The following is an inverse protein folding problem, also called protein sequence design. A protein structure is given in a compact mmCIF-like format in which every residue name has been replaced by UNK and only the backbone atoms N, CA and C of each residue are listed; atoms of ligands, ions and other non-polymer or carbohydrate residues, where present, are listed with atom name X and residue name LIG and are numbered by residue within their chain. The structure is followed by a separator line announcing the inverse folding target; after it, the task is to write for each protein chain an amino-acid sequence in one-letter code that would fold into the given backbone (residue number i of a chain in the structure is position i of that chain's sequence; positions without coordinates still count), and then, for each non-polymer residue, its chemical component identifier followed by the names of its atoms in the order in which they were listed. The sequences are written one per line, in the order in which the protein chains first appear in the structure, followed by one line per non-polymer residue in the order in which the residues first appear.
data_IF_362280369159
#
_entry.id   IF_362280369159
#
_cell.length_a   1.000
_cell.length_b   1.000
_cell.length_c   1.000
_cell.angle_alpha   90.00
_cell.angle_beta   90.00
_cell.angle_gamma   90.00
#
_symmetry.space_group_name_H-M   'P 1'
#
loop_
_entity.id
_entity.type
_entity.pdbx_description
1 polymer ?
#
# COMPACT_ATOMS: atom_id res chain seq x y z
N UNK A 1 7.85 -4.83 -22.63
CA UNK A 1 7.21 -3.31 -22.47
C UNK A 1 7.16 -2.32 -24.34
N UNK A 2 7.75 -3.06 -25.19
CA UNK A 2 7.30 -2.90 -25.89
C UNK A 2 5.61 -3.09 -26.48
N UNK A 3 5.46 -4.53 -26.51
CA UNK A 3 3.90 -4.97 -26.09
C UNK A 3 3.05 -3.91 -25.07
N UNK A 4 3.39 -2.96 -24.16
CA UNK A 4 2.45 -2.03 -23.59
C UNK A 4 2.42 -1.06 -24.06
N UNK A 5 3.01 -0.37 -24.66
CA UNK A 5 3.03 1.13 -26.05
C UNK A 5 2.49 0.23 -26.53
N UNK A 6 2.13 -0.93 -27.43
CA UNK A 6 0.93 -1.06 -28.91
C UNK A 6 -0.14 -1.26 -28.35
N UNK A 7 -0.39 -1.66 -26.49
CA UNK A 7 -2.07 -1.68 -26.63
C UNK A 7 -2.84 -0.89 -26.08
N UNK A 8 -1.58 0.20 -25.42
CA UNK A 8 -1.48 1.33 -25.21
C UNK A 8 -1.79 2.93 -25.93
N UNK A 9 -1.14 3.13 -26.73
CA UNK A 9 -1.73 3.77 -27.89
C UNK A 9 -2.74 2.80 -29.34
N UNK A 10 -3.94 2.97 -28.47
CA UNK A 10 -4.86 2.88 -29.60
C UNK A 10 -5.33 3.78 -30.34
N UNK A 11 -5.27 3.33 -31.62
CA UNK A 11 -6.03 3.95 -33.24
C UNK A 11 -6.56 5.04 -33.12
N UNK A 12 -5.76 6.30 -33.05
CA UNK A 12 -6.90 7.27 -33.21
C UNK A 12 -7.10 7.85 -34.78
N UNK A 13 -8.23 6.96 -35.08
CA UNK A 13 -8.51 7.17 -36.59
C UNK A 13 -9.95 8.49 -36.30
N UNK A 14 -9.25 9.39 -36.80
CA UNK A 14 -9.81 10.63 -37.01
C UNK A 14 -8.98 10.95 -37.99
N UNK A 15 -9.48 10.92 -39.50
CA UNK A 15 -9.29 11.01 -40.85
C UNK A 15 -9.30 12.56 -41.12
N UNK A 16 -8.13 13.46 -41.25
CA UNK A 16 -7.91 14.75 -42.08
C UNK A 16 -7.12 14.35 -42.90
N UNK A 17 -7.31 14.69 -44.30
CA UNK A 17 -6.64 14.64 -45.39
C UNK A 17 -5.39 15.86 -45.13
N UNK A 18 -4.46 15.70 -45.13
CA UNK A 18 -3.55 16.78 -45.76
C UNK A 18 -1.76 15.85 -46.07
N UNK A 19 -2.52 15.62 -47.21
CA UNK A 19 -1.75 15.56 -48.37
C UNK A 19 -0.10 15.78 -48.33
N UNK A 20 0.82 14.81 -47.45
CA UNK A 20 2.22 15.04 -47.59
C UNK A 20 3.39 14.42 -48.25
N UNK A 21 3.13 15.94 -49.10
CA UNK A 21 4.52 15.71 -50.27
C UNK A 21 5.75 14.81 -49.94
N UNK A 22 5.96 13.78 -50.36
CA UNK A 22 6.99 12.76 -49.36
C UNK A 22 8.16 12.81 -50.83
N UNK A 23 7.85 13.63 -52.10
CA UNK A 23 8.96 14.13 -52.86
C UNK A 23 10.64 14.34 -52.31
N UNK A 24 10.62 15.20 -51.31
CA UNK A 24 11.55 15.78 -50.55
C UNK A 24 12.42 14.54 -50.34
N UNK A 25 12.09 13.34 -49.58
CA UNK A 25 12.38 12.29 -49.15
C UNK A 25 13.32 11.33 -50.69
N UNK A 26 12.77 11.49 -51.43
CA UNK A 26 13.66 10.90 -52.84
C UNK A 26 14.33 11.50 -53.08
N UNK A 27 14.65 12.57 -52.80
CA UNK A 27 15.79 13.28 -53.45
C UNK A 27 17.03 13.49 -52.73
N UNK A 28 16.94 12.82 -51.36
CA UNK A 28 18.37 12.16 -50.56
C UNK A 28 18.42 10.82 -50.21
N UNK A 29 17.80 9.62 -51.26
CA UNK A 29 18.08 8.51 -51.71
C UNK A 29 18.89 8.38 -52.87
N UNK A 30 20.22 8.75 -53.32
CA UNK A 30 20.44 8.60 -53.83
C UNK A 30 20.78 7.49 -54.37
N UNK A 31 20.52 7.24 -56.08
CA UNK A 31 20.72 5.87 -56.84
C UNK A 31 21.97 5.30 -56.98
N UNK A 32 22.15 4.57 -56.45
CA UNK A 32 23.43 4.13 -56.08
C UNK A 32 23.91 2.89 -57.41
N UNK A 33 24.29 3.19 -58.03
CA UNK A 33 25.19 2.23 -58.96
C UNK A 33 26.48 1.81 -58.65
N UNK A 34 26.85 0.08 -58.49
CA UNK A 34 28.73 0.11 -57.82
C UNK A 34 29.33 0.61 -58.83
N UNK A 35 30.74 0.36 -58.44
CA UNK A 35 31.22 -0.06 -59.04
C UNK A 35 32.59 -1.10 -58.04
N UNK A 36 32.66 -1.85 -58.21
CA UNK A 36 33.77 -3.15 -57.30
C UNK A 36 34.83 -2.70 -56.93
N UNK A 37 35.17 -2.85 -55.63
CA UNK A 37 36.97 -3.66 -55.22
C UNK A 37 37.58 -2.92 -54.07
N UNK A 38 37.13 -3.43 -53.31
CA UNK A 38 38.65 -3.55 -52.62
C UNK A 38 38.65 -4.00 -50.86
N UNK A 39 39.13 -4.97 -50.76
CA UNK A 39 39.20 -5.49 -49.29
C UNK A 39 40.19 -4.32 -48.17
N UNK A 40 39.40 -3.99 -47.76
CA UNK A 40 39.84 -3.83 -45.89
C UNK A 40 38.84 -3.07 -44.78
N UNK A 41 37.93 -3.89 -44.33
CA UNK A 41 37.61 -3.59 -43.25
C UNK A 41 38.14 -3.67 -42.15
N UNK A 42 38.41 -2.55 -41.41
CA UNK A 42 39.13 -2.99 -40.14
C UNK A 42 38.28 -3.67 -38.92
N UNK A 43 38.57 -4.48 -38.06
CA UNK A 43 37.96 -4.89 -37.45
C UNK A 43 37.29 -4.58 -36.22
N UNK A 44 36.70 -3.49 -36.13
CA UNK A 44 35.34 -2.98 -34.98
C UNK A 44 34.12 -2.69 -35.08
N UNK A 45 34.07 -3.89 -34.26
CA UNK A 45 32.72 -3.66 -34.16
C UNK A 45 32.14 -3.07 -32.62
N UNK A 46 32.54 -1.98 -32.39
CA UNK A 46 31.91 -1.03 -31.37
C UNK A 46 30.20 -0.73 -31.33
N UNK A 47 29.54 -2.16 -30.89
CA UNK A 47 28.10 -1.93 -30.44
C UNK A 47 28.98 -1.21 -29.52
N UNK A 48 28.05 0.07 -29.21
CA UNK A 48 27.90 1.22 -28.44
C UNK A 48 27.69 0.39 -26.75
N UNK A 49 28.57 0.54 -25.80
CA UNK A 49 28.46 0.12 -24.29
C UNK A 49 26.75 0.32 -23.83
N UNK A 50 26.34 -0.71 -24.22
CA UNK A 50 24.85 -1.53 -22.85
C UNK A 50 24.89 0.13 -21.87
N UNK A 51 24.22 1.10 -21.87
CA UNK A 51 24.73 2.45 -20.69
C UNK A 51 24.66 0.94 -19.21
N UNK A 52 25.86 1.14 -18.92
CA UNK A 52 25.64 0.78 -17.17
C UNK A 52 24.25 1.48 -16.62
N UNK A 53 23.50 0.08 -16.13
CA UNK A 53 22.05 0.99 -15.66
C UNK A 53 22.96 1.12 -13.75
N UNK A 54 23.14 2.10 -13.23
CA UNK A 54 23.69 2.39 -12.42
C UNK A 54 22.54 1.68 -10.82
N UNK A 55 23.42 0.71 -10.17
CA UNK A 55 22.47 0.25 -9.13
C UNK A 55 21.60 0.95 -8.61
N UNK A 56 20.73 0.29 -8.15
CA UNK A 56 19.43 0.73 -7.72
C UNK A 56 19.95 1.17 -6.35
N UNK A 57 19.46 2.99 -5.96
CA UNK A 57 19.78 3.17 -4.42
C UNK A 57 18.68 3.35 -3.81
N UNK A 58 18.22 3.33 -2.76
CA UNK A 58 17.31 3.01 -1.61
C UNK A 58 16.94 4.75 -1.49
N UNK A 59 15.99 5.01 -0.93
CA UNK A 59 15.93 6.71 -0.67
C UNK A 59 16.58 6.99 0.65
N UNK A 60 17.18 8.35 1.11
CA UNK A 60 17.98 7.94 2.62
C UNK A 60 16.58 8.23 3.46
N UNK A 61 16.63 7.55 4.61
CA UNK A 61 15.69 7.81 5.68
C UNK A 61 15.70 9.52 6.37
N UNK A 62 16.99 10.19 5.85
CA UNK A 62 16.64 11.67 6.28
C UNK A 62 15.76 12.45 5.62
N UNK A 63 15.09 11.90 4.32
CA UNK A 63 13.89 12.72 3.56
C UNK A 63 12.79 12.62 3.98
N UNK A 64 12.36 11.54 5.60
CA UNK A 64 11.79 11.73 6.23
C UNK A 64 11.70 12.32 7.35
N UNK A 65 10.61 13.15 8.19
CA UNK A 65 10.58 13.38 9.33
C UNK A 65 10.74 12.91 10.52
N UNK A 66 11.45 13.50 11.11
CA UNK A 66 11.98 12.04 12.80
C UNK A 66 11.08 13.18 13.43
N UNK A 67 10.66 11.73 14.38
CA UNK A 67 9.59 12.13 15.71
C UNK A 67 10.63 12.88 16.77
N UNK A 68 9.67 14.07 16.86
CA UNK A 68 10.33 14.75 18.10
C UNK A 68 9.71 14.84 19.06
N UNK A 69 8.12 14.22 19.40
CA UNK A 69 7.26 14.20 20.36
C UNK A 69 7.56 13.63 21.85
N UNK A 70 8.25 12.04 21.30
CA UNK A 70 8.54 11.35 22.49
C UNK A 70 9.58 12.10 23.72
N UNK A 71 9.89 13.40 23.59
CA UNK A 71 10.60 14.30 24.68
C UNK A 71 9.54 15.37 25.23
N UNK A 72 8.47 15.12 25.42
CA UNK A 72 7.35 15.84 26.21
C UNK A 72 6.94 16.19 27.76
N UNK A 73 8.00 16.70 28.37
CA UNK A 73 7.64 15.93 30.06
C UNK A 73 6.80 16.58 30.62
N UNK A 74 5.22 17.20 29.43
CA UNK A 74 4.20 17.54 30.39
C UNK A 74 3.22 16.24 30.22
N UNK A 75 3.49 15.15 29.01
CA UNK A 75 3.07 13.92 28.72
C UNK A 75 2.99 12.95 30.03
N UNK A 76 4.10 13.01 30.66
CA UNK A 76 4.18 12.37 31.96
C UNK A 76 3.27 12.61 32.85
N UNK A 77 3.34 13.68 33.39
CA UNK A 77 2.23 14.45 34.35
C UNK A 77 0.67 14.31 34.34
N UNK A 78 0.81 14.30 33.09
CA UNK A 78 -0.93 14.39 32.38
C UNK A 78 -1.79 12.96 32.87
N UNK A 79 -0.63 11.87 31.98
CA UNK A 79 -0.59 10.48 32.73
C UNK A 79 -0.89 10.33 34.30
N UNK A 80 0.05 10.80 34.84
CA UNK A 80 -0.33 10.65 36.35
C UNK A 80 -1.52 11.24 37.34
N UNK A 81 -2.01 12.98 36.32
CA UNK A 81 -2.85 13.28 36.91
C UNK A 81 -4.33 12.28 36.08
N UNK A 82 -4.30 12.13 35.17
CA UNK A 82 -5.20 11.46 34.50
C UNK A 82 -5.81 10.10 35.13
N UNK A 83 -4.49 9.26 35.68
CA UNK A 83 -4.61 8.07 36.42
C UNK A 83 -5.54 7.79 37.89
N UNK A 84 -5.21 9.08 38.29
CA UNK A 84 -5.69 9.99 39.79
C UNK A 84 -7.14 9.85 39.63
N UNK A 85 -7.50 11.11 38.94
CA UNK A 85 -8.35 11.30 38.27
C UNK A 85 -9.54 9.81 37.83
N UNK A 86 -8.87 8.96 36.85
CA UNK A 86 -9.66 7.77 36.95
C UNK A 86 -10.06 6.85 38.08
N UNK A 87 -9.35 6.66 39.01
CA UNK A 87 -9.46 6.16 40.50
C UNK A 87 -10.15 7.18 41.16
N UNK A 88 -10.20 7.93 41.32
CA UNK A 88 -11.17 8.69 41.90
C UNK A 88 -12.36 8.90 41.81
N UNK A 89 -12.57 8.46 40.30
CA UNK A 89 -13.77 9.00 40.18
C UNK A 89 -14.58 7.49 39.84
N UNK A 90 -14.55 6.68 39.66
CA UNK A 90 -14.43 5.20 40.30
C UNK A 90 -14.70 4.51 41.45
N UNK A 91 -14.12 5.19 42.18
CA UNK A 91 -14.27 4.86 43.82
C UNK A 91 -15.50 6.01 44.53
N UNK A 92 -16.08 6.83 43.67
CA UNK A 92 -17.01 7.74 44.12
C UNK A 92 -17.97 7.17 43.79
N UNK A 93 -18.26 5.89 42.81
CA UNK A 93 -19.11 5.50 42.29
C UNK A 93 -19.01 3.90 43.20
N UNK A 94 -18.34 3.97 44.51
CA UNK A 94 -18.11 2.84 45.36
C UNK A 94 -17.47 1.25 44.23
N UNK A 95 -16.71 1.64 43.58
CA UNK A 95 -15.81 0.99 42.32
C UNK A 95 -14.31 1.22 42.82
N UNK A 96 -13.67 0.26 43.84
CA UNK A 96 -12.71 0.51 44.00
C UNK A 96 -11.88 -0.58 43.28
N UNK A 97 -10.84 0.18 42.41
CA UNK A 97 -9.58 -0.61 41.73
C UNK A 97 -8.24 -0.08 41.80
N UNK A 98 -7.43 -0.71 41.62
CA UNK A 98 -6.03 -0.63 41.18
C UNK A 98 -5.37 -0.77 39.99
N UNK A 99 -4.68 0.64 39.18
CA UNK A 99 -3.83 0.81 38.31
C UNK A 99 -2.58 -0.62 38.13
N UNK A 100 -2.96 -1.01 36.70
CA UNK A 100 -1.78 -2.08 37.15
C UNK A 100 -0.75 -1.68 35.61
N UNK A 101 -1.45 -1.34 34.96
CA UNK A 101 -0.79 -0.77 33.41
C UNK A 101 -1.41 0.57 32.90
N UNK A 102 -0.37 1.25 31.84
CA UNK A 102 -0.36 2.29 31.89
C UNK A 102 -0.30 2.46 30.06
N UNK A 103 -0.94 2.24 29.03
CA UNK A 103 -0.61 2.34 27.61
C UNK A 103 -1.18 3.67 26.87
N UNK A 104 0.06 4.43 26.26
CA UNK A 104 -0.25 5.82 26.03
C UNK A 104 0.08 5.84 24.32
N UNK A 105 -1.13 5.48 23.68
CA UNK A 105 -1.16 5.90 21.89
C UNK A 105 -1.06 6.98 21.38
N UNK A 106 -1.37 7.49 20.17
CA UNK A 106 -1.15 8.72 19.72
C UNK A 106 -2.37 9.46 20.10
N UNK A 107 -3.42 8.75 19.91
CA UNK A 107 -4.51 9.16 20.04
C UNK A 107 -5.39 9.09 21.36
N UNK A 108 -5.46 8.17 21.86
CA UNK A 108 -5.87 7.53 23.06
C UNK A 108 -5.30 7.08 24.58
N UNK A 109 -5.22 7.03 25.80
CA UNK A 109 -4.15 6.15 26.74
C UNK A 109 -5.12 5.23 27.21
N UNK A 110 -4.77 4.09 27.25
CA UNK A 110 -5.29 2.86 27.49
C UNK A 110 -4.37 2.51 29.58
N UNK A 111 -5.95 2.56 30.41
CA UNK A 111 -5.18 2.38 31.73
C UNK A 111 -5.98 0.88 31.91
N UNK A 112 -5.19 0.38 32.17
CA UNK A 112 -5.30 -1.31 32.60
C UNK A 112 -5.72 -1.41 34.36
N UNK A 113 -6.81 -1.43 34.68
CA UNK A 113 -7.21 -1.59 35.76
C UNK A 113 -7.85 -3.13 36.69
N UNK A 114 -7.05 -3.48 37.89
CA UNK A 114 -7.67 -4.52 37.95
C UNK A 114 -8.80 -4.66 39.34
N UNK A 115 -9.58 -4.76 39.29
CA UNK A 115 -10.76 -4.41 40.13
C UNK A 115 -10.45 -4.96 41.73
N UNK A 116 -11.05 -4.88 42.53
CA UNK A 116 -11.08 -5.79 44.12
C UNK A 116 -12.23 -6.68 43.89
N UNK A 117 -11.68 -8.28 44.98
CA UNK A 117 -12.65 -9.07 44.60
C UNK A 117 -14.50 -9.12 44.57
N UNK A 118 -15.08 -9.10 43.88
CA UNK A 118 -16.40 -9.27 44.22
C UNK A 118 -16.92 -8.13 43.37
N UNK A 119 -16.37 -7.68 42.89
CA UNK A 119 -16.74 -6.09 42.13
C UNK A 119 -17.05 -6.88 40.29
N UNK A 120 -18.36 -6.58 40.13
CA UNK A 120 -19.02 -7.29 38.90
C UNK A 120 -18.76 -6.47 38.05
N UNK A 121 -17.80 -6.83 36.85
CA UNK A 121 -17.40 -6.32 35.51
C UNK A 121 -18.74 -4.76 34.90
N UNK A 122 -20.01 -5.59 34.76
CA UNK A 122 -20.59 -5.34 34.23
C UNK A 122 -21.11 -3.53 34.93
N UNK A 123 -20.89 -3.63 36.20
CA UNK A 123 -21.01 -2.06 37.04
C UNK A 123 -19.75 -1.09 36.27
N UNK A 124 -18.23 -1.87 36.08
CA UNK A 124 -17.49 -0.69 35.58
C UNK A 124 -18.00 -0.34 33.86
N UNK A 125 -18.65 -1.27 33.43
CA UNK A 125 -19.01 -1.38 31.65
C UNK A 125 -20.02 -0.36 31.86
N UNK A 126 -21.15 0.23 32.81
CA UNK A 126 -21.77 0.88 33.06
C UNK A 126 -21.59 2.26 32.94
N UNK A 127 -20.55 2.62 33.97
CA UNK A 127 -20.10 4.10 34.12
C UNK A 127 -19.31 3.96 33.00
N UNK A 128 -19.40 4.45 31.45
CA UNK A 128 -19.07 4.93 30.50
C UNK A 128 -18.87 6.05 30.54
N UNK A 129 -20.40 6.79 30.18
CA UNK A 129 -20.93 8.31 30.20
C UNK A 129 -20.24 8.82 31.54
N UNK A 130 -20.12 8.35 32.86
CA UNK A 130 -19.94 9.28 34.00
C UNK A 130 -18.16 9.30 33.87
N UNK A 131 -17.73 7.76 33.06
CA UNK A 131 -15.81 8.41 33.34
C UNK A 131 -16.16 9.50 32.08
N UNK A 132 -16.54 9.75 31.02
CA UNK A 132 -16.73 10.52 29.92
C UNK A 132 -17.00 11.77 30.14
N UNK A 133 -18.34 12.28 31.04
CA UNK A 133 -18.65 13.29 31.67
C UNK A 133 -16.96 13.96 32.64
N UNK A 134 -16.54 13.24 33.43
CA UNK A 134 -15.42 13.30 34.31
C UNK A 134 -14.41 13.91 33.75
N UNK A 135 -14.37 13.20 32.49
CA UNK A 135 -12.80 13.73 31.75
C UNK A 135 -13.03 14.56 31.19
N UNK A 136 -14.27 15.30 30.79
CA UNK A 136 -14.66 16.12 29.82
C UNK A 136 -14.45 15.71 28.35
N UNK A 137 -14.86 14.94 27.85
CA UNK A 137 -14.79 14.04 26.75
C UNK A 137 -15.55 13.29 25.70
N UNK A 138 -15.49 13.60 24.49
CA UNK A 138 -16.76 12.85 24.01
C UNK A 138 -17.36 11.37 24.31
N UNK A 139 -16.71 10.86 24.43
CA UNK A 139 -16.08 9.18 24.91
C UNK A 139 -15.49 8.60 25.33
N UNK A 140 -15.36 7.80 26.40
CA UNK A 140 -14.50 6.90 26.51
C UNK A 140 -15.09 5.38 26.25
N UNK A 141 -13.95 4.56 25.76
CA UNK A 141 -14.37 3.64 25.88
C UNK A 141 -13.56 1.68 26.88
N UNK A 142 -14.80 1.38 27.16
CA UNK A 142 -14.52 -0.07 28.25
C UNK A 142 -14.56 -1.44 27.64
N UNK A 143 -13.30 -2.08 27.55
CA UNK A 143 -13.19 -3.42 26.98
C UNK A 143 -13.16 -4.50 28.93
N UNK A 144 -13.96 -5.26 28.63
CA UNK A 144 -13.96 -5.53 29.94
C UNK A 144 -14.86 -7.04 29.82
N UNK A 145 -13.51 -8.28 30.10
CA UNK A 145 -12.44 -8.38 30.29
C UNK A 145 -11.68 -7.81 29.04
N UNK A 146 -10.09 -7.95 29.46
CA UNK A 146 -9.18 -7.36 28.66
C UNK A 146 -8.77 -8.87 27.95
N UNK A 147 -9.10 -9.37 26.46
CA UNK A 147 -8.23 -10.54 26.63
C UNK A 147 -7.16 -11.18 26.62
N UNK A 148 -6.75 -12.59 27.63
CA UNK A 148 -6.15 -13.06 28.08
C UNK A 148 -5.38 -12.11 29.39
N UNK A 149 -5.94 -10.96 30.27
CA UNK A 149 -5.74 -10.44 31.59
C UNK A 149 -6.94 -10.70 32.51
N UNK A 150 -6.27 -10.64 33.28
CA UNK A 150 -7.59 -10.45 34.24
C UNK A 150 -7.81 -8.69 34.89
N UNK A 151 -8.31 -8.17 34.21
CA UNK A 151 -8.05 -6.49 34.08
C UNK A 151 -8.85 -5.52 33.14
N UNK A 152 -9.58 -4.86 33.53
CA UNK A 152 -10.07 -3.80 32.79
C UNK A 152 -9.72 -3.19 32.11
N UNK A 153 -9.79 -2.49 30.91
CA UNK A 153 -9.14 -1.55 29.86
C UNK A 153 -10.20 -0.29 30.16
N UNK A 154 -9.51 0.89 30.06
CA UNK A 154 -10.74 1.93 29.96
C UNK A 154 -9.43 3.13 28.95
N UNK A 155 -10.34 3.12 27.74
CA UNK A 155 -9.73 4.07 27.17
C UNK A 155 -9.87 5.04 27.02
N UNK A 156 -9.08 6.54 27.17
CA UNK A 156 -9.57 7.79 27.28
C UNK A 156 -8.96 8.80 26.33
N UNK A 157 -9.44 9.52 25.40
CA UNK A 157 -8.62 10.40 24.56
C UNK A 157 -7.37 11.22 25.44
N UNK A 158 -6.93 11.32 24.40
CA UNK A 158 -5.86 12.20 24.36
C UNK A 158 -6.02 13.44 24.47
N UNK A 159 -5.91 14.72 25.32
CA UNK A 159 -5.80 16.06 25.23
C UNK A 159 -5.27 16.21 23.65
N UNK A 160 -4.15 16.02 23.78
CA UNK A 160 -3.27 16.37 22.27
C UNK A 160 -3.24 15.42 21.48
N UNK A 161 -3.81 14.73 20.11
CA UNK A 161 -3.30 13.77 19.61
C UNK A 161 -1.54 14.21 19.19
N UNK A 162 -0.70 13.10 19.10
CA UNK A 162 0.05 13.32 18.28
C UNK A 162 0.75 12.48 16.93
N UNK A 163 1.27 12.63 16.31
CA UNK A 163 1.30 12.47 15.03
C UNK A 163 1.92 11.13 14.98
N UNK A 164 1.91 10.31 13.99
CA UNK A 164 2.64 8.91 13.98
C UNK A 164 3.33 9.33 12.58
N UNK A 165 4.35 9.09 13.00
CA UNK A 165 5.47 9.54 12.06
C UNK A 165 6.21 8.37 10.93
N UNK A 166 6.29 8.30 9.74
CA UNK A 166 6.30 7.25 9.18
C UNK A 166 8.22 6.79 9.31
N UNK A 167 8.59 7.84 9.64
CA UNK A 167 10.16 7.48 9.85
C UNK A 167 10.53 6.27 11.07
N UNK A 168 9.85 6.94 12.32
CA UNK A 168 9.64 5.81 13.44
C UNK A 168 9.20 4.49 12.77
N UNK A 169 8.13 4.36 12.10
CA UNK A 169 7.89 3.23 11.47
C UNK A 169 9.05 1.86 10.61
N UNK A 170 9.73 2.99 9.92
CA UNK A 170 10.29 2.19 9.17
C UNK A 170 12.00 2.09 9.74
N UNK A 171 12.44 2.83 10.49
CA UNK A 171 13.29 2.63 11.71
C UNK A 171 13.31 1.65 12.31
N UNK A 172 12.34 1.12 13.02
CA UNK A 172 11.75 -0.29 14.11
C UNK A 172 12.27 -1.66 13.27
N UNK A 173 13.55 -2.29 13.14
CA UNK A 173 13.55 -3.65 13.30
C UNK A 173 12.62 -4.60 12.90
N UNK A 174 11.41 -4.56 13.20
CA UNK A 174 10.54 -5.13 13.00
C UNK A 174 9.79 -4.90 11.51
N UNK A 175 10.26 -3.90 10.96
CA UNK A 175 10.56 -3.36 9.51
C UNK A 175 11.60 -4.05 8.46
N UNK A 176 12.63 -3.79 9.22
CA UNK A 176 14.03 -3.84 8.34
C UNK A 176 14.17 -5.64 8.02
N UNK A 177 13.37 -6.77 9.46
CA UNK A 177 13.78 -7.88 9.61
C UNK A 177 12.48 -8.72 8.67
N UNK A 178 11.39 -7.71 8.35
CA UNK A 178 10.34 -8.80 7.54
C UNK A 178 10.80 -9.25 6.47
N UNK A 179 10.91 -10.69 6.30
CA UNK A 179 11.29 -11.27 5.40
C UNK A 179 10.52 -10.81 3.73
N UNK A 180 9.56 -10.29 3.62
CA UNK A 180 8.26 -10.13 2.71
C UNK A 180 8.71 -9.10 2.11
N UNK A 181 9.11 -8.87 0.94
CA UNK A 181 9.19 -7.41 0.17
C UNK A 181 8.26 -6.36 -0.51
N UNK A 182 7.03 -6.93 0.23
CA UNK A 182 5.93 -5.97 0.38
C UNK A 182 5.60 -5.76 1.45
N UNK A 183 6.15 -6.06 2.36
CA UNK A 183 5.80 -5.74 3.82
C UNK A 183 5.25 -3.92 3.87
N UNK A 184 3.98 -3.29 4.78
CA UNK A 184 4.29 -1.79 5.00
C UNK A 184 3.90 -1.43 6.26
N UNK A 185 4.54 -0.24 5.95
CA UNK A 185 3.73 0.07 7.54
C UNK A 185 2.20 0.57 7.59
N UNK A 186 1.36 0.59 8.85
CA UNK A 186 0.38 0.80 8.94
C UNK A 186 -0.06 2.15 9.73
N UNK A 187 0.87 1.94 10.94
CA UNK A 187 0.40 2.82 11.82
C UNK A 187 1.10 2.29 13.16
N UNK A 188 0.86 2.83 14.10
CA UNK A 188 0.77 2.74 16.12
C UNK A 188 -0.69 1.88 15.75
N UNK A 189 -0.82 1.36 16.87
CA UNK A 189 -2.23 0.72 17.47
C UNK A 189 -2.33 1.84 19.10
N UNK A 190 -3.74 1.14 19.70
CA UNK A 190 -4.02 2.00 20.74
C UNK A 190 -3.36 2.14 21.94
N UNK A 191 -1.89 1.02 22.17
CA UNK A 191 -1.30 1.03 23.05
C UNK A 191 -0.23 1.50 22.26
N UNK A 192 0.36 2.18 21.12
CA UNK A 192 1.39 2.57 20.82
C UNK A 192 2.63 1.98 20.00
N UNK A 193 2.40 0.97 19.49
CA UNK A 193 2.66 -0.02 19.35
C UNK A 193 2.64 -0.12 17.54
N UNK A 194 3.92 -0.31 16.67
CA UNK A 194 3.80 -0.16 15.70
C UNK A 194 3.63 -1.16 15.24
N UNK A 195 2.16 -1.51 13.80
CA UNK A 195 1.66 -1.89 13.19
C UNK A 195 2.15 -2.22 11.42
N UNK A 196 2.52 -3.30 10.96
CA UNK A 196 2.76 -3.37 9.97
C UNK A 196 2.07 -4.41 9.12
N UNK A 197 1.96 -4.51 7.98
CA UNK A 197 1.12 -5.32 6.98
C UNK A 197 1.73 -6.23 6.02
N UNK A 198 1.36 -7.49 6.16
CA UNK A 198 2.14 -8.41 5.01
C UNK A 198 0.94 -8.05 3.86
N UNK A 199 1.37 -7.71 3.09
CA UNK A 199 0.43 -7.50 1.61
C UNK A 199 0.40 -9.50 1.26
N UNK A 200 1.62 -10.18 1.07
CA UNK A 200 1.70 -11.51 0.49
C UNK A 200 0.45 -12.42 1.06
N UNK A 201 0.80 -12.21 2.57
CA UNK A 201 -0.29 -12.69 3.58
C UNK A 201 -1.68 -12.14 3.45
N UNK A 202 -2.09 -11.09 3.09
CA UNK A 202 -3.61 -10.44 3.17
C UNK A 202 -3.28 -10.25 1.29
N UNK A 203 -3.98 -11.05 0.35
CA UNK A 203 -3.32 -10.97 -1.06
C UNK A 203 -3.66 -9.49 -1.38
N UNK A 204 -5.11 -8.76 -0.64
CA UNK A 204 -5.88 -7.38 -1.42
C UNK A 204 -6.05 -6.91 -0.28
N UNK A 205 -5.87 -5.31 -0.79
CA UNK A 205 -6.43 -4.78 1.08
C UNK A 205 -7.57 -3.68 0.42
N UNK A 206 -8.70 -3.41 0.96
CA UNK A 206 -9.50 -2.79 1.04
C UNK A 206 -9.64 -1.45 1.42
N UNK A 207 -9.32 -0.25 1.81
CA UNK A 207 -8.90 1.07 1.93
C UNK A 207 -10.50 1.66 1.48
N UNK A 208 -11.08 1.83 2.41
CA UNK A 208 -12.37 2.90 2.57
C UNK A 208 -12.49 4.40 3.36
N UNK A 209 -12.66 5.36 2.77
CA UNK A 209 -13.03 6.48 3.89
C UNK A 209 -13.10 7.93 3.47
N UNK A 210 -14.10 9.03 4.32
CA UNK A 210 -14.06 10.20 3.17
C UNK A 210 -13.27 10.94 3.25
N UNK A 211 -13.15 12.01 2.35
CA UNK A 211 -12.36 12.93 2.47
C UNK A 211 -11.89 13.88 3.52
N UNK A 212 -10.38 13.96 4.31
CA UNK A 212 -9.78 14.28 5.40
C UNK A 212 -9.79 12.54 5.91
N UNK A 213 -10.21 11.45 5.97
CA UNK A 213 -10.03 10.79 7.17
C UNK A 213 -9.03 9.71 7.07
N UNK A 214 -8.01 10.46 6.09
CA UNK A 214 -6.45 9.59 6.33
C UNK A 214 -6.32 8.46 4.70
N UNK A 215 -7.80 8.08 3.93
CA UNK A 215 -7.29 7.63 3.15
C UNK A 215 -5.99 7.60 2.07
N UNK A 216 -6.17 8.92 1.46
CA UNK A 216 -4.42 8.62 0.96
C UNK A 216 -3.13 9.11 1.56
N UNK A 217 -3.35 9.24 3.09
CA UNK A 217 -2.02 9.51 3.62
C UNK A 217 -1.89 7.73 3.77
N UNK A 218 -2.89 7.06 3.99
CA UNK A 218 -2.31 5.54 4.25
C UNK A 218 -1.82 5.16 2.83
N UNK A 219 -2.45 5.33 1.61
CA UNK A 219 -1.92 4.85 0.21
C UNK A 219 -0.76 5.19 0.09
N UNK A 220 -0.33 6.27 0.80
CA UNK A 220 1.23 6.82 0.39
C UNK A 220 2.19 6.13 1.15
N UNK A 221 1.33 6.10 2.93
CA UNK A 221 2.32 5.41 3.48
C UNK A 221 3.07 3.54 3.44
N UNK A 222 1.41 3.38 2.54
CA UNK A 222 2.00 1.80 1.64
C UNK A 222 3.27 2.03 0.71
N UNK A 223 2.77 2.59 -0.08
CA UNK A 223 3.62 2.93 -0.93
C UNK A 223 4.82 3.54 -0.94
N UNK A 224 5.05 4.41 0.15
CA UNK A 224 6.45 4.40 0.81
C UNK A 224 7.24 3.50 1.28
N UNK A 225 6.69 2.66 2.07
CA UNK A 225 7.14 1.70 2.35
C UNK A 225 7.87 0.55 1.55
N UNK A 226 6.93 0.64 0.34
CA UNK A 226 7.49 -0.28 -0.55
C UNK A 226 8.95 0.32 -0.77
N UNK A 227 9.04 1.56 -1.42
CA UNK A 227 10.01 1.69 -2.01
C UNK A 227 11.22 2.06 -0.87
N UNK A 228 11.28 2.33 0.06
CA UNK A 228 12.08 1.61 1.18
C UNK A 228 12.34 -0.02 1.70
N UNK A 229 11.48 -0.53 0.86
CA UNK A 229 12.12 -2.04 1.43
C UNK A 229 12.44 -2.92 0.27
N UNK A 230 11.90 -2.72 -0.96
CA UNK A 230 12.10 -3.66 -2.48
C UNK A 230 12.69 -2.55 -3.05
N UNK A 231 13.73 -3.37 -4.20
CA UNK A 231 14.28 -2.68 -5.48
C UNK A 231 13.08 -2.88 -6.06
N UNK A 232 13.32 -2.16 -7.74
CA UNK A 232 12.29 -2.16 -8.94
C UNK A 232 12.24 -3.71 -9.41
N UNK A 233 13.68 -4.79 -9.20
CA UNK A 233 13.44 -5.74 -9.47
C UNK A 233 12.81 -6.86 -9.07
N UNK A 234 12.54 -6.21 -7.77
CA UNK A 234 11.71 -7.30 -6.59
C UNK A 234 10.21 -7.02 -6.36
N UNK A 235 10.19 -5.89 -6.45
CA UNK A 235 8.53 -5.15 -6.45
C UNK A 235 8.18 -4.18 -8.18
N UNK A 236 6.85 -4.48 -8.62
CA UNK A 236 6.54 -3.76 -9.37
C UNK A 236 5.43 -2.91 -9.39
N UNK A 237 5.18 -1.72 -9.70
CA UNK A 237 3.54 -0.59 -8.92
C UNK A 237 3.07 -0.01 -10.87
N UNK A 238 1.69 -0.52 -10.25
CA UNK A 238 0.64 -0.17 -10.93
C UNK A 238 -0.22 0.95 -10.16
N UNK A 239 0.13 1.76 -10.66
CA UNK A 239 -0.87 2.87 -9.77
C UNK A 239 -1.82 3.56 -10.78
N UNK A 240 -2.98 3.59 -10.22
CA UNK A 240 -4.27 4.20 -10.81
C UNK A 240 -4.99 5.14 -10.13
N UNK A 241 -4.97 7.07 -10.73
CA UNK A 241 -5.44 7.63 -9.65
C UNK A 241 -6.53 8.72 -11.08
N UNK A 242 -7.76 8.19 -11.05
CA UNK A 242 -8.67 8.80 -11.97
C UNK A 242 -8.25 10.83 -11.91
N UNK A 243 -8.06 10.96 -10.57
CA UNK A 243 -8.59 12.22 -10.41
C UNK A 243 -7.14 13.11 -10.51
N UNK A 244 -5.87 12.56 -10.59
CA UNK A 244 -4.64 13.14 -11.19
C UNK A 244 -4.21 14.30 -9.95
N UNK A 245 -4.62 13.76 -8.43
CA UNK A 245 -4.79 14.57 -7.31
C UNK A 245 -3.47 13.83 -6.48
N UNK A 246 -3.27 12.49 -6.25
CA UNK A 246 -2.70 11.88 -5.05
C UNK A 246 -1.25 11.58 -5.14
N UNK A 247 -1.87 10.42 -6.46
CA UNK A 247 -0.43 9.39 -6.97
C UNK A 247 0.48 9.60 -8.13
N UNK A 248 0.23 11.00 -8.76
CA UNK A 248 0.96 11.77 -9.99
C UNK A 248 2.05 12.05 -9.75
N UNK A 249 2.39 12.68 -8.29
CA UNK A 249 3.78 12.43 -7.67
C UNK A 249 4.85 11.49 -8.17
N UNK A 250 4.24 9.98 -8.06
CA UNK A 250 5.39 8.90 -8.51
C UNK A 250 5.95 8.81 -10.08
N UNK A 251 4.87 9.72 -10.55
CA UNK A 251 5.82 9.54 -11.94
C UNK A 251 7.14 9.81 -11.97
N UNK A 252 7.38 9.01 -13.06
CA UNK A 252 9.04 8.75 -13.55
C UNK A 252 9.88 7.53 -12.07
N UNK A 253 9.13 7.33 -11.85
CA UNK A 253 10.08 5.98 -10.63
C UNK A 253 10.43 4.45 -11.09
N UNK A 254 11.27 4.22 -10.80
CA UNK A 254 11.73 3.03 -11.49
C UNK A 254 10.78 1.96 -11.16
N UNK A 255 10.13 1.70 -10.05
CA UNK A 255 9.44 1.18 -9.45
C UNK A 255 7.86 0.37 -10.67
N UNK A 256 7.07 1.94 -11.32
CA UNK A 256 5.99 1.45 -11.92
C UNK A 256 6.52 0.68 -13.56
N UNK A 257 5.48 0.39 -13.48
CA UNK A 257 5.47 -0.41 -14.79
C UNK A 257 5.05 0.05 -16.04
N UNK A 258 3.94 0.93 -16.10
CA UNK A 258 3.60 1.89 -16.76
C UNK A 258 3.06 3.74 -16.21
N UNK A 259 3.28 4.95 -16.50
CA UNK A 259 3.16 5.75 -15.82
C UNK A 259 1.50 5.80 -15.51
N UNK A 260 1.73 6.88 -14.17
CA UNK A 260 0.31 6.61 -12.99
C UNK A 260 -1.21 7.30 -13.97
N UNK A 261 -1.54 5.84 -14.09
CA UNK A 261 -2.76 5.69 -15.11
C UNK A 261 -3.84 6.78 -14.46
N UNK A 262 -4.29 7.87 -15.38
CA UNK A 262 -5.76 8.61 -14.83
C UNK A 262 -6.82 8.79 -15.93
N UNK A 263 -6.66 7.70 -17.10
CA UNK A 263 -8.38 7.60 -17.89
C UNK A 263 -8.51 6.25 -17.40
N UNK A 264 -10.10 6.73 -17.19
CA UNK A 264 -11.02 5.09 -16.54
C UNK A 264 -10.57 4.23 -17.65
N UNK A 265 -10.99 4.59 -18.91
CA UNK A 265 -10.68 3.55 -20.23
C UNK A 265 -9.27 2.77 -20.07
N UNK A 266 -8.14 3.89 -19.98
CA UNK A 266 -7.01 3.18 -19.76
C UNK A 266 -6.92 2.79 -18.64
N UNK A 267 -7.63 2.84 -17.15
CA UNK A 267 -7.62 2.02 -15.88
C UNK A 267 -8.23 0.28 -16.17
N UNK A 268 -9.18 0.56 -16.86
CA UNK A 268 -9.57 -0.84 -16.93
C UNK A 268 -8.85 -1.69 -18.42
N UNK A 269 -8.26 -0.70 -19.34
CA UNK A 269 -6.98 -1.66 -19.85
C UNK A 269 -6.17 -2.27 -19.36
N UNK A 270 -5.31 -1.28 -17.93
CA UNK A 270 -4.28 -1.87 -17.46
C UNK A 270 -4.98 -3.10 -16.25
N UNK A 271 -6.05 -3.16 -15.55
CA UNK A 271 -6.61 -4.27 -15.01
C UNK A 271 -6.72 -5.52 -16.28
N UNK A 272 -7.14 -5.38 -17.46
CA UNK A 272 -7.10 -6.27 -18.38
C UNK A 272 -6.13 -7.19 -18.54
N UNK A 273 -4.55 -6.20 -18.45
CA UNK A 273 -3.53 -6.60 -18.94
C UNK A 273 -2.76 -7.26 -17.70
N UNK A 274 -3.39 -7.02 -16.71
CA UNK A 274 -2.71 -7.75 -15.26
C UNK A 274 -3.42 -8.63 -15.23
N UNK A 275 -4.42 -8.77 -15.44
CA UNK A 275 -5.11 -10.57 -15.75
C UNK A 275 -4.79 -11.32 -16.74
N UNK A 276 -4.40 -10.46 -17.34
CA UNK A 276 -3.41 -11.84 -18.83
C UNK A 276 -2.16 -11.78 -18.27
N UNK A 277 -1.21 -10.79 -17.51
CA UNK A 277 -0.14 -11.10 -17.37
C UNK A 277 -0.21 -12.22 -16.62
N UNK A 278 -0.91 -12.22 -14.96
CA UNK A 278 -1.61 -13.16 -13.86
C UNK A 278 -1.54 -14.66 -14.69
N UNK A 279 -2.44 -14.85 -15.68
CA UNK A 279 -2.41 -16.01 -16.71
C UNK A 279 -0.80 -16.64 -17.06
N UNK A 280 -0.67 -15.61 -17.66
CA UNK A 280 1.02 -15.79 -18.30
C UNK A 280 2.14 -16.19 -17.03
N UNK A 281 1.98 -16.00 -15.99
CA UNK A 281 2.82 -16.43 -15.27
C UNK A 281 2.05 -17.52 -14.28
N UNK A 282 0.62 -17.93 -14.32
CA UNK A 282 0.50 -19.05 -13.98
C UNK A 282 1.34 -20.28 -15.11
N UNK A 283 1.23 -20.05 -16.19
CA UNK A 283 1.74 -21.05 -17.35
C UNK A 283 3.16 -21.47 -16.88
N UNK A 284 4.15 -20.04 -16.89
CA UNK A 284 5.46 -20.22 -16.34
C UNK A 284 5.40 -21.00 -14.71
N UNK A 285 4.72 -21.24 -13.90
CA UNK A 285 4.72 -21.75 -12.86
C UNK A 285 4.51 -23.27 -12.96
N UNK A 286 3.10 -23.32 -13.70
CA UNK A 286 2.97 -24.99 -14.42
C UNK A 286 4.17 -25.56 -14.56
N UNK A 287 4.75 -24.51 -15.86
CA UNK A 287 5.75 -25.40 -16.73
C UNK A 287 7.03 -25.73 -15.60
N UNK A 288 7.19 -24.59 -14.36
CA UNK A 288 8.35 -25.10 -13.79
C UNK A 288 7.98 -25.94 -12.66
N UNK A 289 6.70 -26.73 -12.65
CA UNK A 289 6.42 -27.53 -11.54
C UNK A 289 6.40 -27.41 -10.28
N UNK A 290 5.91 -25.97 -10.05
CA UNK A 290 6.05 -24.82 -8.82
C UNK A 290 4.45 -24.48 -8.24
N UNK A 291 4.40 -24.32 -6.96
CA UNK A 291 3.38 -23.51 -6.72
C UNK A 291 2.86 -21.91 -6.98
N UNK A 292 3.58 -21.35 -7.09
CA UNK A 292 3.57 -20.17 -6.97
C UNK A 292 5.22 -19.43 -7.37
N UNK A 293 4.93 -18.03 -7.41
CA UNK A 293 5.94 -17.32 -7.95
C UNK A 293 7.42 -17.30 -6.62
N UNK A 294 6.63 -17.40 -5.39
CA UNK A 294 7.77 -17.33 -4.70
C UNK A 294 9.09 -18.82 -4.73
N UNK A 295 8.51 -19.65 -5.14
CA UNK A 295 8.86 -21.05 -5.42
C UNK A 295 9.56 -21.33 -6.80
N UNK A 296 8.61 -20.22 -7.50
CA UNK A 296 9.29 -20.00 -9.28
C UNK A 296 10.71 -19.37 -9.32
N UNK A 297 11.08 -18.27 -8.15
CA UNK A 297 11.59 -17.67 -7.88
C UNK A 297 13.35 -18.07 -7.48
N UNK A 298 12.74 -19.35 -6.07
CA UNK A 298 14.04 -19.86 -5.73
C UNK A 298 14.56 -20.95 -6.64
N UNK A 299 14.30 -20.97 -8.12
CA UNK A 299 14.18 -22.15 -8.73
C UNK A 299 15.22 -21.26 -9.84
N UNK A 300 15.04 -20.45 -9.83
CA UNK A 300 15.78 -19.33 -10.85
C UNK A 300 17.66 -19.28 -10.99
N UNK A 301 18.04 -19.21 -9.62
CA UNK A 301 19.28 -19.94 -9.14
C UNK A 301 20.31 -20.81 -9.80
N UNK A 302 18.88 -22.10 -9.91
CA UNK A 302 19.12 -23.35 -10.38
C UNK A 302 19.07 -23.60 -11.70
N UNK A 303 18.65 -22.76 -12.61
CA UNK A 303 18.07 -22.75 -13.71
C UNK A 303 17.99 -21.42 -14.92
N UNK A 304 19.46 -21.35 -15.36
CA UNK A 304 19.74 -19.71 -15.83
C UNK A 304 19.08 -19.61 -17.23
N UNK A 305 18.00 -20.29 -17.55
CA UNK A 305 17.12 -20.13 -18.43
C UNK A 305 16.32 -19.05 -17.67
N UNK A 306 15.82 -19.74 -16.37
CA UNK A 306 14.79 -18.58 -16.51
C UNK A 306 15.40 -16.96 -15.40
N UNK A 307 13.92 -16.42 -15.65
CA UNK A 307 14.29 -14.80 -15.31
C UNK A 307 13.39 -14.85 -14.03
N UNK A 308 14.06 -13.96 -12.68
CA UNK A 308 12.83 -13.80 -11.62
C UNK A 308 11.84 -12.49 -12.54
N UNK A 309 10.89 -13.24 -10.97
CA UNK A 309 9.81 -12.09 -11.53
C UNK A 309 9.59 -11.24 -10.75
N UNK A 310 9.24 -10.14 -10.29
CA UNK A 310 8.92 -9.03 -9.15
C UNK A 310 7.54 -9.69 -8.85
N UNK A 311 7.03 -9.41 -7.91
CA UNK A 311 5.77 -9.00 -7.50
C UNK A 311 5.01 -7.58 -7.95
N UNK A 312 3.77 -7.80 -7.91
CA UNK A 312 3.28 -6.42 -8.82
C UNK A 312 2.26 -6.21 -7.56
N UNK A 313 2.08 -4.71 -7.59
CA UNK A 313 1.15 -4.14 -6.56
C UNK A 313 0.46 -3.55 -7.21
N UNK A 314 -0.68 -3.59 -7.35
CA UNK A 314 -2.21 -2.77 -8.51
C UNK A 314 -2.63 -1.80 -7.32
N UNK A 315 -2.50 -0.40 -7.21
CA UNK A 315 -3.32 0.72 -6.28
C UNK A 315 -3.96 1.10 -6.94
N UNK A 316 -5.48 1.24 -6.92
CA UNK A 316 -6.30 2.33 -7.28
C UNK A 316 -7.05 2.90 -6.01
N UNK A 317 -6.63 4.16 -6.28
CA UNK A 317 -6.95 5.46 -5.32
C UNK A 317 -8.67 5.88 -5.48
N UNK A 318 -9.29 5.47 -6.29
CA UNK A 318 -10.74 6.07 -6.20
C UNK A 318 -11.53 5.06 -7.01
N UNK A 319 -11.79 3.79 -6.74
CA UNK A 319 -12.69 2.52 -7.17
C UNK A 319 -13.95 3.12 -7.82
N UNK A 320 -14.69 4.37 -7.08
CA UNK A 320 -15.57 4.66 -7.03
C UNK A 320 -16.13 5.59 -8.86
N UNK A 321 -14.84 6.02 -9.75
CA UNK A 321 -14.38 6.82 -10.96
C UNK A 321 -14.56 5.94 -11.76
N UNK A 322 -13.71 4.77 -11.48
CA UNK A 322 -13.61 3.93 -12.24
C UNK A 322 -14.81 3.02 -13.03
N UNK A 323 -16.03 2.42 -11.63
CA UNK A 323 -16.93 2.02 -11.67
C UNK A 323 -17.97 2.66 -12.44
N UNK A 324 -18.11 4.10 -12.38
CA UNK A 324 -18.52 5.04 -12.93
C UNK A 324 -18.85 4.54 -14.28
N UNK A 325 -17.48 4.36 -15.07
CA UNK A 325 -17.28 4.81 -16.26
C UNK A 325 -16.82 3.35 -16.96
N UNK A 326 -16.65 2.51 -16.50
CA UNK A 326 -16.45 0.98 -16.88
C UNK A 326 -16.73 -0.17 -15.92
N UNK A 327 -17.99 -0.85 -15.31
CA UNK A 327 -18.21 -1.30 -14.56
C UNK A 327 -17.60 -2.57 -14.02
N UNK A 328 -18.31 -3.53 -15.99
CA UNK A 328 -18.59 -4.22 -15.89
C UNK A 328 -17.05 -5.31 -16.22
N UNK A 329 -16.24 -4.11 -17.38
CA UNK A 329 -14.99 -4.61 -16.82
C UNK A 329 -13.63 -4.70 -15.91
N UNK A 330 -14.14 -3.59 -15.06
CA UNK A 330 -13.25 -3.16 -13.88
C UNK A 330 -13.42 -4.41 -12.67
N UNK A 331 -14.62 -4.59 -12.21
CA UNK A 331 -15.09 -5.61 -11.81
C UNK A 331 -14.80 -6.91 -11.91
N UNK A 332 -15.04 -7.43 -12.94
CA UNK A 332 -14.57 -8.68 -13.44
C UNK A 332 -13.00 -8.85 -13.23
N UNK A 333 -12.12 -8.11 -13.69
CA UNK A 333 -10.38 -7.77 -13.44
C UNK A 333 -10.35 -7.50 -12.02
N UNK A 334 -11.00 -7.00 -11.39
CA UNK A 334 -10.82 -6.79 -9.78
C UNK A 334 -11.50 -8.75 -9.35
N UNK A 335 -12.54 -9.10 -9.79
CA UNK A 335 -12.74 -10.20 -8.73
C UNK A 335 -11.76 -11.86 -9.45
N UNK A 336 -11.47 -11.71 -11.08
CA UNK A 336 -10.42 -12.80 -11.11
C UNK A 336 -9.12 -12.50 -10.48
N UNK A 337 -8.68 -11.45 -10.73
CA UNK A 337 -7.43 -11.11 -9.73
C UNK A 337 -7.55 -11.11 -8.26
N UNK A 338 -8.35 -11.16 -7.99
CA UNK A 338 -8.79 -11.19 -6.15
C UNK A 338 -8.49 -12.71 -5.96
N UNK A 339 -9.63 -13.48 -6.68
CA UNK A 339 -9.69 -14.81 -6.64
C UNK A 339 -8.23 -15.75 -6.86
N UNK A 340 -7.14 -15.26 -7.67
CA UNK A 340 -6.26 -16.33 -8.46
C UNK A 340 -4.78 -15.24 -7.70
N UNK A 341 -4.79 -14.57 -8.10
CA UNK A 341 -3.55 -13.59 -8.27
C UNK A 341 -2.40 -13.54 -7.24
N UNK A 342 -2.97 -14.05 -5.75
CA UNK A 342 -1.76 -13.99 -5.14
C UNK A 342 -0.88 -15.08 -5.45
N UNK A 343 -1.03 -16.25 -5.96
CA UNK A 343 -0.16 -17.32 -6.36
C UNK A 343 1.16 -16.93 -7.08
N UNK A 344 0.01 -16.02 -7.92
CA UNK A 344 1.10 -15.07 -9.22
C UNK A 344 2.03 -14.03 -8.51
N UNK A 345 1.97 -13.42 -7.43
CA UNK A 345 2.81 -12.72 -6.83
C UNK A 345 2.10 -11.18 -7.19
N UNK A 346 0.40 -11.17 -7.37
CA UNK A 346 0.06 -9.89 -7.85
C UNK A 346 -1.03 -9.48 -7.05
N UNK A 347 -1.12 -8.36 -6.62
CA UNK A 347 -1.33 -7.93 -5.35
C UNK A 347 -2.72 -6.91 -5.48
N UNK A 348 -3.58 -6.33 -4.87
CA UNK A 348 -4.49 -5.34 -4.98
C UNK A 348 -4.55 -4.37 -3.96
N UNK A 349 -4.32 -2.85 -4.16
CA UNK A 349 -5.09 -2.49 -2.88
C UNK A 349 -5.65 -1.24 -3.37
N UNK A 350 -7.00 -1.34 -3.05
CA UNK A 350 -8.44 -0.48 -3.66
C UNK A 350 -8.85 0.46 -2.79
N UNK A 351 -8.40 1.30 -3.16
CA UNK A 351 -9.37 2.80 -2.18
C UNK A 351 -10.26 2.99 -2.95
N UNK A 352 -11.29 4.10 -1.75
CA UNK A 352 -12.52 4.54 -1.99
C UNK A 352 -12.86 5.54 -1.03
N UNK A 353 -13.55 6.58 -1.38
CA UNK A 353 -14.31 7.64 -0.70
C UNK A 353 -15.58 7.14 -0.96
N UNK A 354 -16.37 6.90 -1.12
CA UNK A 354 -17.87 6.17 -1.73
C UNK A 354 -18.19 4.18 -1.54
N UNK A 355 -18.02 3.80 0.02
CA UNK A 355 -18.19 2.64 0.49
C UNK A 355 -19.61 2.17 0.12
N UNK A 356 -20.29 2.34 -0.93
CA UNK A 356 -21.51 1.97 -1.60
C UNK A 356 -21.73 0.26 -1.93
N UNK A 357 -22.51 -0.17 -2.19
CA UNK A 357 -23.33 -1.10 -2.73
C UNK A 357 -22.73 -0.90 -4.10
N UNK A 358 -22.72 -0.06 -4.69
CA UNK A 358 -22.75 0.33 -6.13
C UNK A 358 -21.24 0.33 -6.67
N UNK A 359 -20.62 0.27 -5.92
CA UNK A 359 -18.76 0.73 -5.93
C UNK A 359 -18.31 -0.56 -5.06
N UNK A 360 -18.66 -1.13 -4.15
CA UNK A 360 -17.68 -2.16 -3.48
C UNK A 360 -19.15 -3.47 -3.72
N UNK A 361 -19.19 -3.74 -5.05
CA UNK A 361 -20.57 -4.90 -5.21
C UNK A 361 -20.02 -5.99 -3.96
N UNK A 362 -21.06 -6.99 -3.98
CA UNK A 362 -21.13 -8.27 -3.32
C UNK A 362 -20.01 -9.06 -3.93
N UNK A 363 -19.79 -9.05 -5.19
CA UNK A 363 -18.98 -9.57 -5.77
C UNK A 363 -17.02 -9.50 -5.34
N UNK A 364 -17.06 -8.01 -5.59
CA UNK A 364 -15.70 -7.55 -5.06
C UNK A 364 -15.97 -7.52 -3.44
N UNK A 365 -16.73 -8.00 -2.17
CA UNK A 365 -16.78 -8.01 -1.31
C UNK A 365 -16.47 -9.14 -0.69
N UNK A 366 -16.53 -10.37 -1.54
CA UNK A 366 -16.93 -11.92 -1.32
C UNK A 366 -15.55 -12.10 -1.91
N UNK A 367 -14.26 -11.79 -2.86
CA UNK A 367 -12.83 -11.75 -2.84
C UNK A 367 -12.32 -10.82 -2.68
N UNK A 368 -12.10 -9.91 -2.16
CA UNK A 368 -11.44 -8.75 -1.22
C UNK A 368 -11.81 -8.59 0.26
N UNK A 369 -11.21 -9.03 0.73
CA UNK A 369 -11.13 -9.70 2.54
C UNK A 369 -11.03 -7.90 3.11
#
# INVERSE_FOLDING_TARGET
LSMLNEKFLGDDDSADDADTDLSFIREKIGDGTDPAGSDDEPPFDLAPPEPEVAPYRFPPIDLLTPDNSKKDPGVREELLENAKKLVETLRSFNVKTKIVDVSRGPTITRYELMPEAGTKVRTISNLTDDIALSFATTGVRIEAPIPGKSAVGIEVPNKTSATVHLRTLLEDRRFSDAQSKITAALGEDVAGEAIYLDIAKMPHLLIAGATGMGKSVCINSLIVSLLFKATPDEVKLILIDPKKVELSIYNGLPHLLVPVVSDPKKAAGSLSWAVSEMERRFNLIEEAGVRDLKNYNAGVAADPSRTPLPQIVIIIDELADLMMTAPDDVESSICRLAQKARAAGMHLIIGTQRPSVDVITGLIKANVP
#
